data_IF_359139745212
#
_entry.id   IF_359139745212
#
_cell.length_a   1.000
_cell.length_b   1.000
_cell.length_c   1.000
_cell.angle_alpha   90.00
_cell.angle_beta   90.00
_cell.angle_gamma   90.00
#
_symmetry.space_group_name_H-M   'P 1'
#
loop_
_entity.id
_entity.type
_entity.pdbx_description
1 polymer ?
#
# COMPACT_ATOMS: atom_id res chain seq x y z
N UNK A 1 -7.71 -4.82 5.46
CA UNK A 1 -6.52 -4.20 6.22
C UNK A 1 -5.38 -5.24 6.16
N UNK A 2 -4.32 -4.45 6.41
CA UNK A 2 -3.22 -5.59 6.03
C UNK A 2 -1.70 -5.08 6.43
N UNK A 3 -0.52 -5.66 7.24
CA UNK A 3 0.46 -5.15 7.06
C UNK A 3 1.45 -5.79 5.96
N UNK A 4 2.15 -5.37 5.61
CA UNK A 4 3.22 -5.44 4.63
C UNK A 4 4.84 -5.99 5.36
N UNK A 5 5.27 -7.14 4.82
CA UNK A 5 6.40 -7.54 5.32
C UNK A 5 7.32 -8.10 4.36
N UNK A 6 8.32 -7.46 3.66
CA UNK A 6 9.48 -7.79 2.66
C UNK A 6 9.22 -9.49 2.39
N UNK A 7 9.75 -9.95 3.48
CA UNK A 7 10.47 -11.48 3.86
C UNK A 7 9.23 -12.27 3.63
N UNK A 8 8.02 -11.84 3.20
CA UNK A 8 7.05 -12.32 2.86
C UNK A 8 6.09 -12.41 1.23
N UNK A 9 7.10 -11.21 0.85
CA UNK A 9 6.64 -11.19 -0.49
C UNK A 9 7.58 -11.99 -1.80
N UNK A 10 6.42 -12.24 -2.43
CA UNK A 10 7.44 -13.11 -3.64
C UNK A 10 6.57 -12.60 -5.28
N UNK A 11 7.40 -12.20 -6.08
CA UNK A 11 6.92 -11.78 -7.37
C UNK A 11 6.29 -12.93 -7.90
N UNK A 12 5.10 -12.71 -8.68
CA UNK A 12 4.10 -14.10 -9.30
C UNK A 12 3.69 -12.75 -10.82
N UNK A 13 3.80 -13.56 -11.93
CA UNK A 13 3.47 -13.00 -12.85
C UNK A 13 2.11 -13.38 -13.08
N UNK A 14 1.16 -12.41 -13.94
CA UNK A 14 -0.15 -12.46 -14.10
C UNK A 14 -0.45 -12.31 -15.49
N UNK A 15 -1.13 -13.00 -15.88
CA UNK A 15 -1.58 -12.93 -17.46
C UNK A 15 -2.79 -11.94 -17.40
N UNK A 16 -3.96 -12.22 -16.73
CA UNK A 16 -5.00 -11.58 -16.91
C UNK A 16 -4.97 -10.20 -15.41
N UNK A 17 -5.17 -8.98 -15.83
CA UNK A 17 -5.21 -8.24 -15.12
C UNK A 17 -6.02 -6.98 -15.62
N UNK A 18 -6.92 -6.24 -15.08
CA UNK A 18 -7.62 -4.99 -15.11
C UNK A 18 -6.69 -3.77 -14.38
N UNK A 19 -6.68 -2.76 -14.96
CA UNK A 19 -6.45 -1.56 -14.60
C UNK A 19 -7.51 -1.28 -13.30
N UNK A 20 -7.24 -0.98 -12.60
CA UNK A 20 -8.49 -0.67 -11.32
C UNK A 20 -8.74 1.09 -11.42
N UNK A 21 -10.12 1.32 -11.27
CA UNK A 21 -10.06 2.88 -11.15
C UNK A 21 -9.54 3.49 -10.20
N UNK A 22 -9.15 4.94 -10.86
CA UNK A 22 -8.47 6.06 -9.59
C UNK A 22 -9.70 5.99 -8.55
N UNK A 23 -9.27 6.08 -6.99
CA UNK A 23 -10.02 6.43 -6.05
C UNK A 23 -9.27 7.03 -5.07
N UNK A 24 -9.94 7.92 -4.08
CA UNK A 24 -9.77 8.65 -2.99
C UNK A 24 -8.66 7.84 -1.88
N UNK A 25 -7.36 8.22 -1.84
CA UNK A 25 -6.95 7.45 -0.72
C UNK A 25 -6.17 9.01 0.13
N UNK A 26 -5.59 7.85 1.42
CA UNK A 26 -5.14 9.07 2.26
C UNK A 26 -3.73 8.03 2.96
N UNK A 27 -3.28 9.03 3.37
CA UNK A 27 -2.31 8.23 3.91
C UNK A 27 -1.59 8.47 5.57
N UNK A 28 -0.94 8.16 6.29
CA UNK A 28 -0.87 8.51 7.66
C UNK A 28 0.35 7.86 8.07
N UNK A 29 1.40 8.31 9.43
CA UNK A 29 2.33 7.98 10.13
C UNK A 29 2.03 8.22 11.60
N UNK A 30 2.48 7.16 11.80
CA UNK A 30 2.15 6.69 13.16
C UNK A 30 3.32 5.79 13.91
N UNK A 31 3.20 6.02 15.49
CA UNK A 31 4.52 4.97 15.95
C UNK A 31 3.50 3.82 17.25
N UNK A 32 4.26 2.55 17.04
CA UNK A 32 3.55 1.24 17.95
C UNK A 32 4.20 1.65 19.26
N UNK A 33 3.71 1.41 20.27
CA UNK A 33 4.08 1.35 22.21
C UNK A 33 5.53 1.16 21.83
N UNK A 34 6.70 0.36 21.10
CA UNK A 34 7.86 0.95 21.15
C UNK A 34 8.68 1.66 20.56
N UNK A 35 7.55 2.25 19.90
CA UNK A 35 8.16 3.66 18.85
C UNK A 35 8.64 2.98 17.91
N UNK A 36 8.26 1.92 17.21
CA UNK A 36 8.86 1.60 15.67
C UNK A 36 7.89 2.07 14.45
N UNK A 37 8.26 3.04 13.33
CA UNK A 37 7.34 3.92 12.87
C UNK A 37 6.54 3.25 12.05
N UNK A 38 5.84 3.84 11.20
CA UNK A 38 5.16 2.34 10.28
C UNK A 38 3.93 4.28 9.30
N UNK A 39 4.15 3.42 7.81
CA UNK A 39 3.35 4.17 6.87
C UNK A 39 2.19 2.73 6.66
N UNK A 40 0.84 4.11 6.81
CA UNK A 40 -0.38 3.81 6.21
C UNK A 40 -1.16 4.29 4.74
N UNK A 41 -1.93 3.28 3.98
CA UNK A 41 -2.34 3.91 3.36
C UNK A 41 -3.69 3.28 3.01
N UNK A 42 -4.32 3.83 3.12
CA UNK A 42 -5.75 3.84 3.46
C UNK A 42 -6.81 4.21 1.89
N UNK A 43 -8.13 3.52 1.64
CA UNK A 43 -8.73 3.98 -0.18
C UNK A 43 -9.65 4.00 0.62
N UNK A 44 -10.70 4.36 0.11
CA UNK A 44 -11.57 4.99 -0.25
C UNK A 44 -12.50 3.74 -1.46
N UNK A 45 -14.16 3.46 -1.18
CA UNK A 45 -14.52 2.92 -2.50
C UNK A 45 -14.78 4.00 -3.63
N UNK A 46 -15.24 3.48 -4.19
CA UNK A 46 -15.87 4.40 -5.47
C UNK A 46 -16.75 5.63 -5.16
N UNK A 47 -16.78 6.77 -5.76
CA UNK A 47 -17.58 7.63 -4.95
C UNK A 47 -19.02 7.60 -5.33
N UNK A 48 -19.28 6.78 -6.21
CA UNK A 48 -21.02 6.20 -6.43
C UNK A 48 -20.95 5.33 -5.07
N UNK A 49 -20.94 4.75 -4.17
CA UNK A 49 -20.82 3.94 -2.83
C UNK A 49 -21.79 5.08 -2.12
N UNK A 50 -22.70 4.43 -1.33
CA UNK A 50 -23.49 4.97 -0.38
C UNK A 50 -23.11 5.62 0.87
N UNK A 51 -21.35 5.20 1.28
CA UNK A 51 -21.27 5.86 2.05
C UNK A 51 -19.28 5.88 1.72
N UNK A 52 -19.08 6.80 1.24
CA UNK A 52 -17.84 7.10 0.04
C UNK A 52 -16.78 7.63 1.35
N UNK A 53 -16.68 7.24 2.56
CA UNK A 53 -15.95 8.03 3.35
C UNK A 53 -15.26 6.21 3.80
N UNK A 54 -16.13 5.54 4.10
CA UNK A 54 -16.05 4.16 4.37
C UNK A 54 -14.26 3.79 3.78
N UNK A 55 -13.45 3.65 4.81
CA UNK A 55 -12.78 2.75 4.69
C UNK A 55 -12.75 1.65 3.62
N UNK A 56 -11.96 1.08 2.14
CA UNK A 56 -12.32 0.29 1.88
C UNK A 56 -11.09 -0.86 1.77
N UNK A 57 -9.66 -0.60 1.73
CA UNK A 57 -8.32 -1.31 1.89
C UNK A 57 -7.51 -0.30 2.62
N UNK A 58 -6.36 -1.25 3.71
CA UNK A 58 -5.41 -0.23 4.41
C UNK A 58 -4.73 -0.85 4.35
N UNK A 59 -2.97 -0.57 3.73
CA UNK A 59 -1.82 -1.08 4.07
C UNK A 59 -1.01 -0.43 4.59
N UNK A 60 -0.62 -1.15 5.47
CA UNK A 60 0.73 -0.86 6.10
C UNK A 60 2.14 -1.41 6.15
N UNK A 61 3.22 -0.21 6.43
CA UNK A 61 4.21 -0.95 6.33
C UNK A 61 5.40 -0.38 7.59
N UNK A 62 6.69 -1.05 7.28
CA UNK A 62 7.82 -0.30 8.42
C UNK A 62 8.80 0.07 7.36
N UNK A 63 9.57 0.65 7.90
CA UNK A 63 10.83 1.49 7.09
C UNK A 63 11.61 0.38 6.50
N UNK A 64 12.22 -0.92 6.73
CA UNK A 64 12.51 -1.62 6.33
C UNK A 64 11.96 -1.97 4.85
N UNK A 65 10.39 -2.65 4.94
CA UNK A 65 9.21 -2.87 3.86
C UNK A 65 9.30 -1.75 3.26
N UNK A 66 9.02 -0.42 3.80
CA UNK A 66 9.23 1.27 2.71
C UNK A 66 10.54 0.87 1.40
N UNK A 67 11.67 0.46 2.01
CA UNK A 67 12.70 0.67 1.29
C UNK A 67 12.78 -0.29 0.61
N UNK A 68 12.27 -1.47 0.90
CA UNK A 68 12.72 -2.32 -0.28
C UNK A 68 11.15 -2.49 -1.45
N UNK A 69 10.29 -2.04 -1.57
CA UNK A 69 9.36 -1.36 -2.30
C UNK A 69 9.23 -0.56 -2.75
N UNK A 70 10.30 0.59 -2.44
CA UNK A 70 10.99 1.92 -3.39
C UNK A 70 12.15 1.09 -4.28
N UNK A 71 13.12 0.37 -3.72
CA UNK A 71 14.03 -0.14 -4.42
C UNK A 71 13.19 -0.92 -5.59
N UNK A 72 12.72 -1.74 -5.39
CA UNK A 72 11.81 -2.73 -6.46
C UNK A 72 10.54 -2.07 -7.10
N UNK A 73 10.40 -1.04 -7.11
CA UNK A 73 9.77 -0.12 -7.82
C UNK A 73 10.75 0.79 -8.61
N UNK A 74 11.55 1.45 -8.14
CA UNK A 74 12.63 2.11 -8.91
C UNK A 74 13.54 1.05 -10.24
N UNK A 75 13.41 0.08 -9.56
CA UNK A 75 13.59 -1.54 -10.58
C UNK A 75 12.66 -1.83 -11.37
N UNK A 76 11.84 -1.98 -11.36
CA UNK A 76 10.76 -2.45 -12.44
C UNK A 76 10.29 -1.14 -13.14
N UNK A 77 10.35 0.16 -13.12
CA UNK A 77 10.07 1.45 -13.69
C UNK A 77 10.88 2.22 -14.23
N UNK A 78 12.59 1.74 -14.07
CA UNK A 78 13.64 2.22 -14.26
C UNK A 78 13.85 3.47 -13.43
N UNK A 79 13.57 3.83 -12.82
CA UNK A 79 13.33 5.69 -12.11
C UNK A 79 14.34 5.37 -11.23
N UNK A 80 15.37 6.66 -11.77
CA UNK A 80 16.78 7.04 -11.02
C UNK A 80 16.78 7.06 -10.01
#
# INVERSE_FOLDING_TARGET
>A
MALLCHKQMTKIDKTRISIHQTVRGTYSIFRDSYGRKYFQIDTYGSEDREIPNKISQSLQFDEETALFLIQLIKKEFEIK
#
